data_IF_712055497255
#
_entry.id   IF_712055497255
#
_cell.length_a   1.000
_cell.length_b   1.000
_cell.length_c   1.000
_cell.angle_alpha   90.00
_cell.angle_beta   90.00
_cell.angle_gamma   90.00
#
_symmetry.space_group_name_H-M   'P 1'
#
loop_
_entity.id
_entity.type
_entity.pdbx_description
1 polymer ?
#
# COMPACT_ATOMS: atom_id res chain seq x y z
N UNK A 1 -0.12 13.71 2.30
CA UNK A 1 -0.98 14.47 1.36
C UNK A 1 -1.66 12.91 0.24
N UNK A 2 -2.72 13.50 -0.04
CA UNK A 2 -3.56 11.90 -0.69
C UNK A 2 -3.80 12.66 -1.96
N UNK A 3 -3.91 12.26 -2.82
CA UNK A 3 -4.24 12.80 -4.35
C UNK A 3 -5.01 12.28 -5.06
N UNK A 4 -5.31 11.13 -4.50
CA UNK A 4 -6.48 9.63 -4.76
C UNK A 4 -6.49 8.92 -3.79
N UNK A 5 -7.99 9.12 -4.01
CA UNK A 5 -8.49 7.83 -2.79
C UNK A 5 -8.90 6.60 -3.49
N UNK A 6 -8.12 5.06 -2.39
CA UNK A 6 -8.70 4.02 -2.87
C UNK A 6 -7.80 3.39 -4.52
N UNK A 7 -7.19 4.07 -4.88
CA UNK A 7 -6.41 3.57 -6.02
C UNK A 7 -5.47 2.86 -5.68
N UNK A 8 -4.55 3.00 -4.88
CA UNK A 8 -3.16 2.06 -4.28
C UNK A 8 -3.99 0.82 -5.00
N UNK A 9 -2.83 -0.26 -4.56
CA UNK A 9 -3.42 -1.58 -4.54
C UNK A 9 -2.91 -2.57 -3.36
N UNK A 10 -2.21 -1.62 -2.64
CA UNK A 10 -1.83 -2.42 -0.88
C UNK A 10 -3.49 -3.14 -0.17
N UNK A 11 -3.13 -4.26 0.12
CA UNK A 11 -3.78 -4.87 0.65
C UNK A 11 -3.10 -5.23 1.92
N UNK A 12 -3.66 -5.40 2.78
CA UNK A 12 -3.59 -6.26 4.27
C UNK A 12 -4.45 -7.59 4.47
N UNK A 13 -3.93 -8.53 4.81
CA UNK A 13 -4.78 -9.59 5.42
C UNK A 13 -4.90 -10.05 6.91
N UNK A 14 -5.61 -9.48 8.00
CA UNK A 14 -5.08 -9.48 9.26
C UNK A 14 -4.72 -10.62 10.11
N UNK A 15 -5.49 -11.92 9.46
CA UNK A 15 -5.79 -13.07 9.82
C UNK A 15 -4.04 -14.03 9.70
N UNK A 16 -3.70 -13.19 8.48
CA UNK A 16 -2.30 -13.68 8.32
C UNK A 16 -0.95 -13.20 8.87
N UNK A 17 -1.65 -12.15 9.79
CA UNK A 17 -0.83 -10.73 10.36
C UNK A 17 -0.62 -11.71 12.19
N UNK A 18 0.96 -11.67 12.07
CA UNK A 18 1.60 -12.36 13.75
C UNK A 18 1.39 -10.97 14.18
N UNK A 19 1.50 -9.58 13.82
CA UNK A 19 1.88 -8.48 14.71
C UNK A 19 3.25 -8.29 15.16
N UNK A 20 3.89 -8.80 14.10
CA UNK A 20 5.70 -8.50 14.38
C UNK A 20 6.04 -7.15 14.20
N UNK A 21 5.40 -6.40 13.88
CA UNK A 21 5.67 -4.97 13.35
C UNK A 21 6.58 -4.79 12.14
N UNK A 22 7.25 -5.59 11.72
CA UNK A 22 8.06 -5.56 10.61
C UNK A 22 7.96 -4.09 9.69
N UNK A 23 6.55 -4.18 9.45
CA UNK A 23 5.71 -3.03 8.41
C UNK A 23 5.65 -1.63 8.83
N UNK A 24 5.98 -1.34 10.05
CA UNK A 24 6.12 0.02 10.49
C UNK A 24 7.08 0.70 11.23
N UNK A 25 8.45 -0.59 10.76
CA UNK A 25 9.72 0.03 10.81
C UNK A 25 10.38 0.31 9.15
N UNK A 26 9.65 -0.44 8.28
CA UNK A 26 9.95 -0.31 6.60
C UNK A 26 9.01 0.71 5.75
N UNK A 27 7.92 1.22 6.50
CA UNK A 27 7.07 1.75 5.52
C UNK A 27 7.59 3.31 5.64
N UNK A 28 8.36 4.10 4.88
CA UNK A 28 8.50 5.18 4.97
C UNK A 28 7.12 6.70 5.42
N UNK A 29 6.35 5.93 4.44
CA UNK A 29 5.37 6.88 4.89
C UNK A 29 3.96 6.42 6.03
N UNK A 30 4.17 5.34 6.81
CA UNK A 30 3.51 4.87 7.87
C UNK A 30 2.65 4.28 7.62
N UNK A 31 1.59 4.08 6.56
CA UNK A 31 0.45 3.51 6.32
C UNK A 31 -0.01 2.38 7.28
N UNK A 32 1.02 2.23 8.14
CA UNK A 32 0.58 1.06 9.07
C UNK A 32 0.53 1.86 10.57
N UNK A 33 -0.14 1.19 11.75
CA UNK A 33 -0.22 1.58 13.29
C UNK A 33 -0.19 0.17 13.96
N UNK A 34 0.22 0.95 14.93
CA UNK A 34 -0.15 -0.21 16.33
C UNK A 34 -1.18 0.41 17.55
N UNK A 35 -2.35 -0.39 17.28
CA UNK A 35 -3.43 -0.19 17.94
C UNK A 35 -4.01 -1.51 18.77
N UNK A 36 -3.96 -0.98 20.14
CA UNK A 36 -4.76 -2.40 21.30
C UNK A 36 -3.53 -3.62 20.76
N UNK A 37 -2.02 -3.33 20.64
CA UNK A 37 -1.01 -4.39 20.40
C UNK A 37 -1.21 -5.24 19.14
N UNK A 38 -2.00 -4.36 18.30
CA UNK A 38 -2.60 -5.10 17.33
C UNK A 38 -1.93 -4.16 15.74
N UNK A 39 -1.15 -4.78 14.80
CA UNK A 39 -1.06 -4.03 13.27
C UNK A 39 -2.52 -3.26 12.96
N UNK A 40 -2.71 -2.75 12.14
CA UNK A 40 -3.76 -1.87 11.58
C UNK A 40 -3.58 -1.14 10.31
N UNK A 41 -3.80 -1.33 9.08
CA UNK A 41 -3.90 -0.30 8.33
C UNK A 41 -4.57 0.77 8.30
N UNK A 42 -3.82 1.82 8.67
CA UNK A 42 -4.21 2.99 9.23
C UNK A 42 -4.46 4.12 8.39
N UNK A 43 -3.26 4.26 6.96
CA UNK A 43 -3.68 5.14 5.98
C UNK A 43 -3.30 4.90 4.64
N UNK A 44 -4.22 3.75 4.33
CA UNK A 44 -3.65 3.06 2.74
C UNK A 44 -3.50 3.89 1.45
N UNK A 45 -4.51 5.33 1.76
CA UNK A 45 -4.45 6.07 0.60
C UNK A 45 -2.72 6.85 0.27
N UNK A 46 -2.11 6.73 1.97
CA UNK A 46 -0.56 7.33 1.92
C UNK A 46 0.40 5.94 1.11
N UNK A 47 0.07 5.11 0.59
CA UNK A 47 0.93 4.21 0.20
C UNK A 47 1.48 4.30 -1.05
N UNK A 48 2.32 4.73 -1.34
CA UNK A 48 3.45 5.08 -2.29
C UNK A 48 3.73 3.76 -3.42
N UNK A 49 3.30 2.64 -3.04
CA UNK A 49 3.69 1.19 -3.55
C UNK A 49 4.85 0.39 -3.77
N UNK A 50 5.99 1.13 -2.87
CA UNK A 50 7.16 0.51 -3.15
C UNK A 50 7.52 -0.42 -2.81
N UNK A 51 6.33 -1.63 -2.12
CA UNK A 51 6.86 -2.76 -1.51
C UNK A 51 7.84 -3.51 -0.75
N UNK A 52 7.93 -2.27 0.14
CA UNK A 52 9.14 -2.65 1.71
C UNK A 52 8.28 -3.40 2.68
N UNK A 53 7.20 -2.99 2.57
CA UNK A 53 6.17 -3.65 3.77
C UNK A 53 5.94 -5.01 2.94
N UNK A 54 5.33 -5.45 2.01
CA UNK A 54 5.37 -6.93 1.27
C UNK A 54 6.44 -7.20 1.28
N UNK A 55 7.89 -7.07 0.99
CA UNK A 55 9.13 -7.86 0.83
C UNK A 55 9.85 -8.19 2.18
N UNK A 56 9.01 -7.61 3.33
CA UNK A 56 9.35 -7.98 4.90
C UNK A 56 8.64 -8.62 5.27
N UNK A 57 6.99 -8.86 5.04
CA UNK A 57 6.32 -9.56 5.84
C UNK A 57 6.21 -10.93 5.37
N UNK A 58 7.28 -11.72 6.27
CA UNK A 58 7.76 -13.13 6.13
C UNK A 58 6.04 -13.98 6.08
N UNK A 59 5.05 -13.43 6.81
CA UNK A 59 3.40 -14.13 6.76
C UNK A 59 2.73 -14.47 5.78
N UNK A 60 3.80 -13.51 4.61
CA UNK A 60 2.59 -13.22 3.58
C UNK A 60 1.48 -12.27 3.67
N UNK A 61 1.12 -11.19 5.02
CA UNK A 61 -0.17 -10.84 5.52
C UNK A 61 0.18 -9.20 4.53
N UNK A 62 0.72 -8.98 3.88
CA UNK A 62 0.95 -7.76 2.75
C UNK A 62 1.50 -7.70 1.86
N UNK A 63 0.24 -7.47 0.92
CA UNK A 63 0.66 -7.45 -1.02
C UNK A 63 0.47 -5.97 -1.39
N UNK A 64 1.49 -5.96 -2.73
CA UNK A 64 1.40 -4.53 -2.96
C UNK A 64 2.17 -4.21 -4.11
N UNK A 65 1.13 -4.03 -5.72
CA UNK A 65 1.62 -4.18 -6.97
C UNK A 65 3.12 -3.16 -6.66
N UNK A 66 3.91 -3.47 -7.73
CA UNK A 66 4.91 -2.57 -7.68
C UNK A 66 5.61 -2.03 -9.02
N UNK A 67 5.43 -1.35 -9.56
CA UNK A 67 6.23 -0.16 -10.33
C UNK A 67 5.27 0.72 -11.63
N UNK A 68 3.62 0.35 -11.23
CA UNK A 68 2.27 1.22 -12.07
C UNK A 68 1.83 2.28 -10.87
N UNK A 69 2.67 3.27 -10.39
CA UNK A 69 2.21 3.96 -9.21
C UNK A 69 0.68 4.79 -9.98
N UNK A 70 0.07 5.41 -8.89
CA UNK A 70 -1.11 6.45 -9.48
C UNK A 70 -0.37 7.65 -10.95
N UNK A 71 0.84 7.86 -10.87
CA UNK A 71 1.37 8.78 -11.65
C UNK A 71 1.34 7.96 -13.00
N UNK A 72 2.05 6.81 -13.27
CA UNK A 72 1.92 5.64 -14.04
C UNK A 72 -0.03 5.85 -14.99
N UNK A 73 -1.00 5.33 -13.81
CA UNK A 73 -2.23 5.28 -14.62
C UNK A 73 -2.50 7.03 -15.11
N UNK A 74 -2.37 7.90 -14.43
CA UNK A 74 -2.39 9.74 -14.77
C UNK A 74 -1.56 9.49 -16.18
N UNK A 75 -0.65 9.29 -16.03
CA UNK A 75 0.21 9.82 -17.78
C UNK A 75 -0.61 8.92 -18.58
N UNK A 76 -0.97 7.42 -18.21
CA UNK A 76 -1.49 6.60 -19.64
C UNK A 76 -2.53 6.91 -19.87
N UNK A 77 -3.75 7.54 -18.90
CA UNK A 77 -5.12 8.15 -19.46
C UNK A 77 -5.01 9.20 -19.56
N UNK A 78 -4.06 10.47 -20.01
CA UNK A 78 -3.56 11.24 -20.57
C UNK A 78 -3.26 11.33 -21.87
N UNK A 79 -2.38 10.26 -22.18
CA UNK A 79 -2.34 9.27 -23.44
C UNK A 79 -3.40 9.03 -24.39
N UNK A 80 -4.22 8.07 -23.40
CA UNK A 80 -5.34 7.21 -23.84
C UNK A 80 -6.50 8.01 -23.58
N UNK A 81 -6.84 9.29 -23.54
CA UNK A 81 -7.72 9.62 -22.83
C UNK A 81 -9.17 9.06 -21.90
N UNK A 82 -8.54 7.82 -21.61
CA UNK A 82 -9.46 6.52 -21.00
C UNK A 82 -9.36 7.28 -19.17
N UNK A 83 -10.31 7.03 -18.36
CA UNK A 83 -9.71 7.09 -16.68
C UNK A 83 -9.17 6.21 -15.95
N UNK A 84 -8.03 7.34 -15.22
CA UNK A 84 -6.96 6.50 -14.61
C UNK A 84 -7.35 5.40 -13.61
N UNK A 85 -7.23 3.76 -14.25
CA UNK A 85 -7.06 2.77 -13.34
C UNK A 85 -5.80 2.66 -12.50
N UNK A 86 -5.57 1.74 -11.62
CA UNK A 86 -4.38 1.09 -11.09
C UNK A 86 -5.08 -0.11 -11.27
N UNK A 87 -4.39 -0.74 -12.04
CA UNK A 87 -4.15 -2.06 -13.05
C UNK A 87 -3.41 -2.18 -14.41
#
# INVERSE_FOLDING_TARGET
>A
MKYLKNVVTLQFDPEKCTNCGRCLEVCPHRVFQRQDGKVVLADRDACMECGACARNCAFGAISVEQGVGCAAAIIVGFFTGTEPTCG
#
